data_IF_895185258808
#
_entry.id   IF_895185258808
#
_cell.length_a   1.000
_cell.length_b   1.000
_cell.length_c   1.000
_cell.angle_alpha   90.00
_cell.angle_beta   90.00
_cell.angle_gamma   90.00
#
_symmetry.space_group_name_H-M   'P 1'
#
loop_
_entity.id
_entity.type
_entity.pdbx_description
1 polymer ?
#
# COMPACT_ATOMS: atom_id res chain seq x y z
N UNK A 1 -1.86 2.19 2.59
CA UNK A 1 -3.36 2.76 1.10
C UNK A 1 -4.08 1.67 1.40
N UNK A 2 -5.44 1.88 1.76
CA UNK A 2 -6.40 0.73 2.03
C UNK A 2 -7.36 0.95 0.83
N UNK A 3 -7.74 -0.53 -0.21
CA UNK A 3 -8.77 -0.18 -0.82
C UNK A 3 -10.02 -0.30 0.25
N UNK A 4 -11.68 -0.49 -0.59
CA UNK A 4 -12.57 -0.15 0.13
C UNK A 4 -12.83 -1.00 1.29
N UNK A 5 -12.63 -2.43 1.38
CA UNK A 5 -12.91 -3.20 2.12
C UNK A 5 -11.86 -3.03 3.17
N UNK A 6 -10.45 -2.81 3.17
CA UNK A 6 -9.86 -2.62 4.27
C UNK A 6 -10.35 -1.12 4.79
N UNK A 7 -10.65 -0.11 4.29
CA UNK A 7 -11.24 0.85 4.70
C UNK A 7 -12.02 1.02 5.59
N UNK A 8 -13.40 -0.19 5.00
CA UNK A 8 -14.41 -0.25 5.96
C UNK A 8 -14.02 -0.16 7.60
N UNK A 9 -12.71 -1.55 7.55
CA UNK A 9 -12.29 -2.28 8.52
C UNK A 9 -11.20 -1.39 9.49
N UNK A 10 -10.87 -0.13 8.96
CA UNK A 10 -10.01 1.03 9.16
C UNK A 10 -8.40 0.13 9.14
N UNK A 11 -8.24 -0.92 8.64
CA UNK A 11 -6.97 -1.35 8.82
C UNK A 11 -5.76 -0.37 8.57
N UNK A 12 -6.07 0.90 8.00
CA UNK A 12 -4.43 1.30 8.08
C UNK A 12 -4.51 2.25 9.28
N UNK A 13 -5.51 2.61 9.69
CA UNK A 13 -5.84 3.92 10.61
C UNK A 13 -5.42 2.91 12.09
N UNK A 14 -5.64 1.33 12.32
CA UNK A 14 -5.25 0.53 13.48
C UNK A 14 -3.81 0.34 13.06
N UNK A 15 -3.12 0.09 12.07
CA UNK A 15 -1.94 -0.24 11.87
C UNK A 15 -0.86 1.17 12.07
N UNK A 16 -1.33 2.08 11.94
CA UNK A 16 -1.08 3.79 12.21
C UNK A 16 -0.97 3.65 13.61
N UNK A 17 -2.07 3.52 14.50
CA UNK A 17 -2.12 3.85 15.88
C UNK A 17 -1.42 2.37 16.79
N UNK A 18 -1.18 1.86 15.66
CA UNK A 18 0.18 0.43 16.73
C UNK A 18 1.55 0.88 16.52
N UNK A 19 2.00 1.42 14.96
CA UNK A 19 3.33 1.95 14.74
C UNK A 19 3.45 3.05 16.02
N UNK A 20 2.69 4.26 15.54
CA UNK A 20 2.54 5.29 16.52
C UNK A 20 2.81 5.25 18.36
N UNK A 21 2.52 3.84 18.75
CA UNK A 21 2.70 3.92 20.19
C UNK A 21 3.89 3.53 20.39
N UNK A 22 4.58 2.71 19.24
CA UNK A 22 6.13 2.19 19.65
C UNK A 22 7.69 2.96 18.73
N UNK A 23 6.84 3.57 18.12
CA UNK A 23 7.75 4.67 17.12
C UNK A 23 8.30 4.40 15.96
N UNK A 24 7.07 3.14 15.00
CA UNK A 24 7.54 2.32 13.78
C UNK A 24 6.32 3.31 12.80
N UNK A 25 6.84 4.26 12.49
CA UNK A 25 5.92 4.89 12.24
C UNK A 25 5.32 4.69 10.68
N UNK A 26 3.93 5.20 10.48
CA UNK A 26 3.41 4.83 8.94
C UNK A 26 2.44 5.61 8.51
N UNK A 27 2.77 6.65 7.35
CA UNK A 27 1.33 7.90 6.56
C UNK A 27 0.44 7.19 5.98
N UNK A 28 -0.77 7.66 5.93
CA UNK A 28 -1.75 7.01 5.56
C UNK A 28 -1.83 7.99 4.23
N UNK A 29 -1.33 7.25 3.26
CA UNK A 29 -1.86 8.06 1.83
C UNK A 29 -3.24 7.30 1.24
N UNK A 30 -3.91 7.66 0.50
CA UNK A 30 -5.36 7.54 -0.35
C UNK A 30 -4.80 7.02 -1.96
N UNK A 31 -5.19 5.64 -2.24
CA UNK A 31 -5.54 5.89 -3.84
C UNK A 31 -6.78 6.48 -4.23
N UNK A 32 -6.85 6.89 -5.94
CA UNK A 32 -7.99 7.79 -6.26
C UNK A 32 -7.92 7.06 -7.52
N UNK A 33 -8.98 7.56 -7.78
CA UNK A 33 -9.44 6.80 -9.24
C UNK A 33 -8.29 7.09 -10.20
N UNK A 34 -7.73 8.24 -10.30
CA UNK A 34 -6.44 9.01 -11.43
C UNK A 34 -5.37 8.22 -11.40
N UNK A 35 -5.06 7.57 -10.61
CA UNK A 35 -4.04 6.35 -9.84
C UNK A 35 -3.89 5.26 -10.91
N UNK A 36 -5.18 4.58 -11.06
CA UNK A 36 -5.93 3.86 -12.22
C UNK A 36 -5.73 4.20 -13.67
N UNK A 37 -6.40 5.19 -13.49
CA UNK A 37 -6.42 5.51 -15.39
C UNK A 37 -5.09 6.06 -15.51
N UNK A 38 -3.96 6.47 -15.01
CA UNK A 38 -3.03 6.47 -14.67
C UNK A 38 -2.23 5.43 -16.07
N UNK A 39 -2.85 3.91 -15.03
CA UNK A 39 -2.15 2.38 -15.57
C UNK A 39 -2.70 1.97 -16.43
N UNK A 40 -4.01 2.41 -17.24
CA UNK A 40 -4.46 2.06 -18.24
C UNK A 40 -3.41 1.77 -19.51
N UNK A 41 -3.48 0.42 -20.19
CA UNK A 41 -3.10 0.36 -21.60
C UNK A 41 -3.26 1.56 -22.29
N UNK A 42 -2.34 2.01 -23.21
CA UNK A 42 -2.47 3.43 -23.96
C UNK A 42 -2.16 2.73 -25.32
N UNK A 43 -2.03 1.68 -26.08
CA UNK A 43 -1.97 1.01 -27.16
C UNK A 43 -2.32 -0.74 -26.89
N UNK A 44 -2.23 -1.26 -28.08
CA UNK A 44 -2.91 -2.65 -27.84
C UNK A 44 -1.33 -3.89 -27.65
N UNK A 45 -0.61 -3.13 -27.16
CA UNK A 45 0.81 -3.96 -26.83
C UNK A 45 0.52 -4.46 -26.01
N UNK A 46 -0.44 -3.76 -24.60
CA UNK A 46 -0.03 -3.51 -23.54
C UNK A 46 -1.35 -3.56 -22.79
N UNK A 47 -2.01 -4.57 -21.71
CA UNK A 47 -2.84 -4.35 -20.80
C UNK A 47 -3.14 -3.04 -20.17
N UNK A 48 -1.86 -3.05 -19.55
CA UNK A 48 -1.73 -1.99 -18.42
C UNK A 48 -0.72 -1.67 -18.39
N UNK A 49 -0.10 -0.29 -17.97
CA UNK A 49 1.23 0.53 -17.79
C UNK A 49 1.84 0.70 -16.61
N UNK A 50 3.25 0.17 -16.25
CA UNK A 50 3.36 0.33 -15.17
C UNK A 50 4.42 1.60 -14.76
N UNK A 51 4.32 2.36 -15.37
CA UNK A 51 5.24 4.09 -14.96
C UNK A 51 5.60 4.87 -16.87
N UNK A 52 5.75 5.76 -16.53
CA UNK A 52 5.95 6.74 -17.28
C UNK A 52 7.19 6.86 -17.28
N UNK A 53 7.82 7.20 -18.69
CA UNK A 53 9.53 7.78 -18.63
C UNK A 53 9.90 9.08 -18.01
N UNK A 54 9.18 9.18 -17.35
CA UNK A 54 10.05 10.86 -16.66
C UNK A 54 10.35 10.07 -15.15
N UNK A 55 11.55 11.17 -14.77
CA UNK A 55 11.53 10.93 -13.21
C UNK A 55 10.52 11.05 -12.13
N UNK A 56 11.02 9.98 -11.05
CA UNK A 56 9.95 9.92 -10.21
C UNK A 56 9.73 11.24 -9.60
N UNK A 57 10.55 12.46 -9.72
CA UNK A 57 10.21 13.72 -8.96
C UNK A 57 9.29 14.29 -9.96
N UNK A 58 8.77 13.93 -10.99
CA UNK A 58 8.10 14.54 -12.44
C UNK A 58 7.06 14.08 -12.50
N UNK A 59 7.02 12.66 -11.54
CA UNK A 59 5.70 11.91 -12.11
C UNK A 59 4.55 12.22 -11.23
N UNK A 60 3.28 12.92 -11.35
CA UNK A 60 2.48 13.41 -10.92
C UNK A 60 1.63 11.79 -9.47
N UNK A 61 1.59 12.25 -8.23
CA UNK A 61 0.74 11.32 -7.69
C UNK A 61 1.77 10.19 -7.16
N UNK A 62 3.19 10.04 -7.49
CA UNK A 62 4.66 9.44 -6.51
C UNK A 62 3.74 7.93 -6.56
N UNK A 63 4.36 7.51 -5.20
CA UNK A 63 3.96 6.38 -4.63
C UNK A 63 2.67 5.89 -4.59
N UNK A 64 1.24 6.88 -5.00
CA UNK A 64 -0.41 5.86 -5.50
C UNK A 64 -0.28 5.36 -7.28
N UNK A 65 0.50 6.05 -7.50
CA UNK A 65 0.39 5.04 -8.98
C UNK A 65 1.15 3.44 -8.99
N UNK A 66 1.99 3.60 -8.71
CA UNK A 66 2.72 1.67 -8.31
C UNK A 66 2.06 1.25 -7.46
N UNK A 67 1.35 1.66 -6.30
CA UNK A 67 0.21 0.63 -5.79
C UNK A 67 -0.95 0.75 -6.60
N UNK A 68 -1.12 1.28 -7.20
CA UNK A 68 -2.70 1.42 -7.87
C UNK A 68 -2.58 0.08 -9.33
N UNK A 69 -1.09 0.51 -10.07
CA UNK A 69 -1.07 -0.59 -10.95
C UNK A 69 -0.61 -2.28 -9.81
N UNK A 70 -0.20 -2.48 -9.48
CA UNK A 70 0.02 -3.15 -8.33
C UNK A 70 -1.54 -3.83 -8.12
N UNK A 71 -2.24 -3.35 -7.45
CA UNK A 71 -3.57 -3.39 -7.61
C UNK A 71 -4.50 -3.89 -8.82
N UNK A 72 -4.18 -3.40 -9.88
CA UNK A 72 -4.75 -4.00 -11.18
C UNK A 72 -3.78 -5.18 -11.92
N UNK A 73 -2.81 -5.03 -11.81
CA UNK A 73 -1.39 -6.51 -11.74
C UNK A 73 -1.83 -7.81 -11.08
N UNK A 74 -2.63 -7.92 -10.04
CA UNK A 74 -2.82 -8.55 -9.47
C UNK A 74 -4.20 -8.69 -9.60
N UNK A 75 -4.87 -8.16 -9.91
CA UNK A 75 -6.66 -8.92 -10.13
C UNK A 75 -7.32 -8.15 -8.75
N UNK A 76 -6.75 -7.59 -7.68
CA UNK A 76 -7.32 -7.15 -6.41
C UNK A 76 -7.79 -5.89 -6.49
N UNK A 77 -7.67 -5.22 -7.87
CA UNK A 77 -9.09 -4.18 -7.62
C UNK A 77 -10.25 -4.61 -8.75
N UNK A 78 -10.37 -5.68 -8.66
CA UNK A 78 -11.92 -6.74 -9.10
C UNK A 78 -12.05 -7.13 -7.17
N UNK A 79 -11.87 -6.72 -6.43
CA UNK A 79 -11.92 -7.03 -5.19
C UNK A 79 -12.73 -6.03 -4.34
N UNK A 80 -13.16 -5.15 -5.10
CA UNK A 80 -13.87 -3.89 -4.10
C UNK A 80 -14.83 -4.05 -3.26
N UNK A 81 -15.76 -3.35 -3.13
CA UNK A 81 -16.93 -3.22 -2.48
C UNK A 81 -18.05 -3.75 -3.04
N UNK A 82 -18.14 -3.30 -4.20
CA UNK A 82 -19.15 -3.60 -5.20
C UNK A 82 -19.21 -5.00 -5.51
N UNK A 83 -17.52 -5.94 -5.07
CA UNK A 83 -17.36 -7.26 -6.00
C UNK A 83 -18.29 -8.29 -5.16
N UNK A 84 -18.62 -8.82 -5.99
CA UNK A 84 -19.29 -10.47 -5.17
C UNK A 84 -18.46 -11.21 -3.86
N UNK A 85 -17.39 -11.24 -4.24
CA UNK A 85 -16.00 -11.53 -3.50
C UNK A 85 -15.05 -10.42 -2.72
N UNK A 86 -15.48 -9.18 -1.82
CA UNK A 86 -14.40 -8.59 -1.78
C UNK A 86 -13.24 -8.68 -0.91
N UNK A 87 -12.23 -8.68 -0.70
CA UNK A 87 -11.24 -9.07 -0.33
C UNK A 87 -10.29 -7.89 0.34
N UNK A 88 -10.38 -7.26 2.00
CA UNK A 88 -9.40 -6.53 2.52
C UNK A 88 -8.47 -5.85 1.84
N UNK A 89 -7.45 -5.56 1.67
CA UNK A 89 -6.08 -5.11 0.85
C UNK A 89 -5.29 -3.68 1.71
N UNK A 90 -4.37 -3.93 2.03
CA UNK A 90 -3.80 -2.56 2.42
C UNK A 90 -2.23 -2.77 1.75
N UNK A 91 -1.93 -2.22 1.05
CA UNK A 91 -0.72 -1.18 0.33
C UNK A 91 0.19 -0.80 1.39
N UNK A 92 1.27 -1.46 1.54
CA UNK A 92 2.50 -0.76 2.71
C UNK A 92 3.68 -0.49 1.83
N UNK A 93 3.95 0.84 1.23
CA UNK A 93 5.43 1.24 0.84
C UNK A 93 6.35 1.22 1.83
N UNK A 94 7.63 0.64 1.58
CA UNK A 94 8.46 0.69 2.58
C UNK A 94 9.84 1.31 1.96
N UNK A 95 9.48 2.04 1.15
CA UNK A 95 11.20 2.01 0.38
C UNK A 95 11.54 3.12 1.04
N UNK A 96 11.45 4.10 1.61
CA UNK A 96 12.77 4.62 2.68
C UNK A 96 12.37 4.29 4.33
N UNK A 97 11.80 3.58 4.14
CA UNK A 97 11.70 2.95 5.92
C UNK A 97 12.96 1.53 6.30
N UNK A 98 13.07 1.02 4.88
CA UNK A 98 13.68 -0.22 4.86
C UNK A 98 15.19 -0.37 4.83
N UNK A 99 16.15 0.81 4.74
CA UNK A 99 17.18 1.02 4.44
C UNK A 99 17.72 1.30 3.01
N UNK A 100 18.87 1.98 2.51
CA UNK A 100 19.11 1.88 0.90
C UNK A 100 20.18 0.94 1.21
N UNK A 101 20.10 0.47 -0.20
CA UNK A 101 21.32 -0.38 -0.65
C UNK A 101 22.52 -0.59 0.04
N UNK A 102 23.09 -1.07 0.60
CA UNK A 102 24.40 -1.04 1.15
C UNK A 102 24.36 -0.44 2.87
N UNK A 103 23.39 -0.56 2.87
CA UNK A 103 23.33 0.25 4.26
C UNK A 103 22.33 -1.05 5.16
N UNK A 104 22.70 -1.73 6.43
CA UNK A 104 21.77 -2.12 7.56
C UNK A 104 20.20 -2.12 7.48
N UNK A 105 19.42 -3.04 7.01
CA UNK A 105 18.26 -3.28 6.76
C UNK A 105 17.82 -2.72 8.85
N UNK A 106 16.77 -1.86 8.06
CA UNK A 106 16.07 -1.01 9.57
C UNK A 106 14.59 -2.15 10.19
N UNK A 107 14.39 -3.29 9.34
CA UNK A 107 13.05 -3.84 9.37
C UNK A 107 11.96 -3.20 9.45
N UNK A 108 11.92 -2.16 9.46
CA UNK A 108 10.58 -1.07 9.66
C UNK A 108 9.52 -1.94 8.66
N UNK A 109 8.29 -1.79 8.73
CA UNK A 109 7.62 -2.12 9.86
C UNK A 109 7.49 -2.94 10.63
N UNK A 110 8.22 -3.92 11.02
CA UNK A 110 8.00 -5.14 11.54
C UNK A 110 7.49 -5.08 12.99
N UNK A 111 7.78 -4.13 13.64
CA UNK A 111 7.19 -3.65 15.08
C UNK A 111 5.92 -3.02 15.15
N UNK A 112 5.41 -2.69 14.30
CA UNK A 112 3.76 -2.41 13.52
C UNK A 112 3.17 -3.30 13.57
N UNK A 113 3.98 -4.09 12.60
CA UNK A 113 2.81 -5.20 12.41
C UNK A 113 2.84 -6.08 13.47
N UNK A 114 3.56 -6.71 14.34
CA UNK A 114 4.02 -7.49 15.79
C UNK A 114 3.28 -6.73 16.56
N UNK A 115 2.90 -5.32 16.83
CA UNK A 115 2.16 -4.52 17.22
C UNK A 115 0.64 -4.86 17.19
N UNK A 116 0.36 -4.78 16.04
CA UNK A 116 -0.98 -4.89 15.55
C UNK A 116 -1.31 -6.50 15.47
N UNK A 117 -1.00 -7.23 14.97
CA UNK A 117 -1.39 -9.09 14.89
C UNK A 117 -0.54 -10.25 15.44
N UNK A 118 0.67 -9.78 16.22
CA UNK A 118 0.90 -10.85 16.90
C UNK A 118 1.27 -10.48 18.65
N UNK A 119 1.29 -9.63 19.02
CA UNK A 119 1.53 -9.40 20.85
C UNK A 119 0.07 -9.62 21.16
N UNK A 120 -0.97 -8.86 20.58
CA UNK A 120 -2.44 -9.08 20.71
C UNK A 120 -2.82 -10.92 21.41
N UNK A 121 -2.20 -11.75 20.52
CA UNK A 121 -2.38 -13.17 20.54
C UNK A 121 -1.87 -13.88 21.27
N UNK A 122 -0.74 -13.32 21.67
CA UNK A 122 0.81 -13.70 22.61
C UNK A 122 0.28 -13.24 24.04
N UNK A 123 -0.75 -12.79 24.28
CA UNK A 123 -0.66 -12.08 26.01
C UNK A 123 -0.53 -10.56 25.87
N UNK A 124 0.42 -9.92 25.46
CA UNK A 124 0.64 -8.65 25.73
C UNK A 124 -0.27 -7.77 25.20
N UNK A 125 -0.57 -6.62 26.46
CA UNK A 125 -1.72 -6.05 26.08
C UNK A 125 -1.17 -4.55 25.99
#
# INVERSE_FOLDING_TARGET
>A
MDNGPARLKHVSQELQMSGDRISDLAEISTVRKEDFDFNKGQTEYEDILQCNNLPSSATPRGHQIPAAFLSMASGLDKHGLDSDKPLPFTHVDVAGSAAEIHVQATAAPLMMFASRYVLPRVGFK
#
